data_IF_476090272225
#
_entry.id   IF_476090272225
#
_cell.length_a   1.000
_cell.length_b   1.000
_cell.length_c   1.000
_cell.angle_alpha   90.00
_cell.angle_beta   90.00
_cell.angle_gamma   90.00
#
_symmetry.space_group_name_H-M   'P 1'
#
loop_
_entity.id
_entity.type
_entity.pdbx_description
1 polymer ?
#
# COMPACT_ATOMS: atom_id res chain seq x y z
N UNK A 1 -26.66 35.73 -5.98
CA UNK A 1 -26.55 36.74 -7.21
C UNK A 1 -26.06 35.77 -8.19
N UNK A 2 -26.62 35.86 -9.71
CA UNK A 2 -26.07 35.14 -10.72
C UNK A 2 -24.83 35.75 -10.83
N UNK A 3 -24.09 34.52 -10.66
CA UNK A 3 -22.40 34.93 -11.48
C UNK A 3 -22.50 34.77 -12.87
N UNK A 4 -21.98 36.06 -13.60
CA UNK A 4 -21.68 36.45 -14.50
C UNK A 4 -20.80 35.52 -15.62
N UNK A 5 -20.30 35.17 -16.17
CA UNK A 5 -19.84 34.12 -16.80
C UNK A 5 -19.24 34.38 -18.41
N UNK A 6 -18.76 35.16 -19.41
CA UNK A 6 -18.27 35.28 -20.52
C UNK A 6 -17.02 34.65 -21.14
N UNK A 7 -16.98 34.57 -22.37
CA UNK A 7 -15.77 34.01 -23.21
C UNK A 7 -16.05 35.12 -24.36
N UNK A 8 -14.43 35.39 -24.63
CA UNK A 8 -14.64 36.52 -25.88
C UNK A 8 -13.31 36.10 -26.31
N UNK A 9 -13.13 35.97 -28.11
CA UNK A 9 -11.94 35.68 -28.42
C UNK A 9 -11.93 37.13 -29.38
N UNK A 10 -10.43 37.23 -29.69
CA UNK A 10 -10.03 38.82 -30.50
C UNK A 10 -8.85 38.66 -31.26
N UNK A 11 -8.34 39.27 -31.81
CA UNK A 11 -6.98 39.25 -32.49
C UNK A 11 -6.32 40.51 -31.79
N UNK A 12 -4.87 40.22 -31.26
CA UNK A 12 -4.23 41.36 -30.83
C UNK A 12 -3.67 42.31 -31.54
N UNK A 13 -4.23 43.36 -32.08
CA UNK A 13 -3.94 44.30 -32.88
C UNK A 13 -2.45 44.59 -32.13
N UNK A 14 -1.52 45.32 -33.51
CA UNK A 14 0.05 45.52 -33.09
C UNK A 14 0.75 44.76 -32.33
N UNK A 15 0.72 43.33 -32.66
CA UNK A 15 1.46 42.35 -32.25
C UNK A 15 1.60 41.60 -33.84
N UNK A 16 1.63 41.84 -35.01
CA UNK A 16 1.96 41.51 -36.16
C UNK A 16 3.20 40.30 -36.44
N UNK A 17 2.86 39.33 -36.75
CA UNK A 17 3.89 38.62 -36.82
C UNK A 17 4.74 38.79 -38.51
N UNK A 18 5.78 38.50 -38.77
CA UNK A 18 6.54 38.19 -39.73
C UNK A 18 5.60 37.90 -41.21
N UNK A 19 4.77 37.28 -41.19
CA UNK A 19 3.71 36.49 -41.52
C UNK A 19 2.34 37.57 -41.97
N UNK A 20 2.32 38.57 -41.55
CA UNK A 20 0.79 39.58 -41.31
C UNK A 20 -0.04 39.20 -41.11
N UNK A 21 0.05 37.80 -39.94
CA UNK A 21 -1.12 37.08 -39.41
C UNK A 21 -1.04 37.32 -37.80
N UNK A 22 -2.13 38.11 -36.93
CA UNK A 22 -2.62 38.50 -35.95
C UNK A 22 -2.37 37.13 -34.39
N UNK A 23 -2.06 37.29 -33.55
CA UNK A 23 -2.36 36.11 -32.13
C UNK A 23 -3.66 36.62 -32.21
N UNK A 24 -4.53 35.06 -31.78
CA UNK A 24 -5.70 34.74 -31.78
C UNK A 24 -5.44 34.91 -29.91
N UNK A 25 -6.35 35.78 -29.42
CA UNK A 25 -6.88 35.92 -27.60
C UNK A 25 -7.97 35.66 -27.75
N UNK A 26 -7.89 34.76 -26.19
CA UNK A 26 -9.01 34.57 -25.35
C UNK A 26 -9.11 35.08 -23.97
N UNK A 27 -10.59 35.96 -24.38
CA UNK A 27 -10.86 37.17 -22.59
C UNK A 27 -11.55 35.82 -21.72
N UNK A 28 -11.75 35.89 -20.77
CA UNK A 28 -12.06 35.14 -19.84
C UNK A 28 -12.51 36.36 -18.76
N UNK A 29 -14.12 36.55 -18.56
CA UNK A 29 -14.73 38.03 -17.75
C UNK A 29 -15.50 36.64 -16.63
N UNK A 30 -15.49 36.64 -15.53
CA UNK A 30 -16.26 36.67 -14.56
C UNK A 30 -16.36 37.65 -13.45
N UNK A 31 -17.99 38.06 -13.16
CA UNK A 31 -18.56 38.71 -11.84
C UNK A 31 -17.34 40.22 -12.26
N UNK A 32 -17.19 40.50 -13.28
CA UNK A 32 -16.46 41.67 -13.66
C UNK A 32 -14.71 41.40 -13.81
N UNK A 33 -14.43 40.65 -12.97
CA UNK A 33 -12.82 40.43 -13.17
C UNK A 33 -12.63 39.36 -14.72
N UNK A 34 -11.21 40.34 -15.53
CA UNK A 34 -11.01 40.34 -16.95
C UNK A 34 -9.63 39.49 -16.88
N UNK A 35 -9.37 38.32 -17.41
CA UNK A 35 -8.35 37.43 -17.37
C UNK A 35 -7.96 36.76 -19.12
N UNK A 36 -6.86 36.93 -19.37
CA UNK A 36 -6.51 36.69 -21.00
C UNK A 36 -5.33 35.98 -21.25
N UNK A 37 -5.52 35.21 -22.15
CA UNK A 37 -4.49 33.86 -22.03
C UNK A 37 -4.16 33.90 -24.04
N UNK A 38 -3.16 33.32 -24.88
CA UNK A 38 -3.16 32.95 -26.29
C UNK A 38 -3.64 31.71 -26.45
N UNK A 39 -4.22 31.82 -27.62
CA UNK A 39 -4.72 30.33 -27.82
C UNK A 39 -3.69 29.99 -28.71
N UNK A 40 -2.57 30.41 -28.88
CA UNK A 40 -1.82 29.54 -29.75
C UNK A 40 -1.68 29.28 -31.01
N UNK A 41 -2.33 30.37 -31.80
CA UNK A 41 -2.71 30.19 -33.23
C UNK A 41 -2.77 31.51 -33.47
N UNK A 42 -2.34 31.84 -34.71
CA UNK A 42 -2.31 33.10 -35.42
C UNK A 42 -3.86 33.35 -36.61
N UNK A 43 -3.91 33.94 -36.83
CA UNK A 43 -4.97 34.45 -37.66
C UNK A 43 -5.03 35.55 -38.54
N UNK A 44 -5.04 35.60 -40.19
CA UNK A 44 -4.89 35.97 -41.04
C UNK A 44 -6.03 37.32 -40.85
N UNK A 45 -5.54 39.23 -40.25
CA UNK A 45 -6.59 40.27 -40.45
C UNK A 45 -8.04 39.68 -41.15
N UNK A 46 -8.15 39.52 -42.31
CA UNK A 46 -8.76 39.96 -43.47
C UNK A 46 -9.76 38.92 -43.21
N UNK A 47 -9.49 37.25 -42.25
CA UNK A 47 -10.21 36.44 -41.86
C UNK A 47 -11.18 37.02 -40.61
N UNK A 48 -10.32 37.41 -40.10
CA UNK A 48 -11.25 37.77 -38.18
C UNK A 48 -12.21 38.49 -38.32
N UNK A 49 -13.51 38.28 -38.20
CA UNK A 49 -14.61 39.09 -37.71
C UNK A 49 -14.61 39.48 -36.34
N UNK A 50 -14.75 40.78 -36.58
CA UNK A 50 -14.71 41.53 -34.77
C UNK A 50 -16.04 41.04 -34.34
N UNK A 51 -17.29 41.32 -34.99
CA UNK A 51 -18.42 41.28 -34.35
C UNK A 51 -19.14 39.72 -33.64
N UNK A 52 -18.64 38.95 -34.62
CA UNK A 52 -18.64 37.75 -34.30
C UNK A 52 -17.72 36.91 -33.62
N UNK A 53 -16.49 37.72 -33.21
CA UNK A 53 -15.66 36.87 -33.06
C UNK A 53 -15.04 35.18 -33.45
N UNK A 54 -14.87 35.25 -34.48
CA UNK A 54 -14.86 34.04 -35.38
C UNK A 54 -14.26 34.43 -36.56
N UNK A 55 -13.77 32.99 -37.56
CA UNK A 55 -13.20 33.77 -38.99
C UNK A 55 -14.38 33.98 -39.76
N UNK A 56 -14.97 34.51 -40.90
CA UNK A 56 -15.36 34.56 -41.66
C UNK A 56 -15.01 33.81 -43.12
N UNK A 57 -16.16 33.20 -44.05
CA UNK A 57 -16.21 32.61 -45.16
C UNK A 57 -15.72 31.13 -44.68
N UNK A 58 -15.63 30.15 -46.05
CA UNK A 58 -15.66 28.73 -45.83
C UNK A 58 -14.46 28.46 -46.21
N UNK A 59 -13.42 29.12 -46.47
CA UNK A 59 -12.23 28.89 -46.71
C UNK A 59 -11.85 27.04 -45.37
N UNK A 60 -10.61 26.28 -45.90
CA UNK A 60 -10.42 25.50 -44.87
C UNK A 60 -9.49 26.01 -43.89
N UNK A 61 -8.90 27.34 -43.96
CA UNK A 61 -8.33 27.81 -42.99
C UNK A 61 -9.07 28.65 -41.63
N UNK A 62 -10.08 29.26 -42.40
CA UNK A 62 -11.60 30.03 -41.46
C UNK A 62 -12.40 28.63 -40.99
N UNK A 63 -12.45 27.43 -41.35
CA UNK A 63 -13.07 26.74 -40.40
C UNK A 63 -12.27 26.15 -39.64
N UNK A 64 -10.63 25.77 -39.91
CA UNK A 64 -9.66 25.48 -38.90
C UNK A 64 -9.75 26.41 -37.11
N UNK A 65 -9.85 27.71 -37.66
CA UNK A 65 -9.71 28.75 -37.14
C UNK A 65 -10.81 28.27 -35.64
N UNK A 66 -12.25 28.19 -36.92
CA UNK A 66 -13.30 28.36 -35.99
C UNK A 66 -13.61 27.06 -35.40
N UNK A 67 -13.38 26.07 -35.70
CA UNK A 67 -13.17 24.91 -34.96
C UNK A 67 -12.16 24.87 -33.61
N UNK A 68 -11.04 25.40 -33.57
CA UNK A 68 -10.68 25.62 -32.02
C UNK A 68 -10.91 26.69 -31.57
N UNK A 69 -11.70 27.68 -31.88
CA UNK A 69 -12.23 28.99 -30.98
C UNK A 69 -13.57 27.87 -30.54
N UNK A 70 -14.36 26.92 -31.51
CA UNK A 70 -15.09 26.44 -30.70
C UNK A 70 -14.28 25.12 -29.71
N UNK A 71 -13.76 24.72 -29.92
CA UNK A 71 -13.25 23.76 -28.53
C UNK A 71 -12.10 24.60 -27.52
N UNK A 72 -12.13 25.56 -27.74
CA UNK A 72 -11.34 26.27 -26.69
C UNK A 72 -12.80 26.83 -26.21
N UNK A 73 -14.03 27.37 -26.59
CA UNK A 73 -15.14 27.61 -25.29
C UNK A 73 -15.60 26.75 -24.60
N UNK A 74 -16.00 25.55 -25.83
CA UNK A 74 -16.40 24.67 -24.61
C UNK A 74 -15.17 23.84 -23.29
N UNK A 75 -14.21 24.01 -23.69
CA UNK A 75 -13.58 23.65 -22.54
C UNK A 75 -13.26 24.29 -21.41
N UNK A 76 -12.90 25.64 -21.47
CA UNK A 76 -13.74 26.79 -21.01
C UNK A 76 -14.53 26.89 -20.28
N UNK A 77 -15.83 26.55 -20.73
CA UNK A 77 -17.25 26.22 -20.19
C UNK A 77 -17.26 25.04 -19.23
N UNK A 78 -16.58 23.60 -19.84
CA UNK A 78 -16.51 22.76 -18.49
C UNK A 78 -15.76 22.84 -17.65
N UNK A 79 -14.46 23.66 -17.51
CA UNK A 79 -13.27 23.95 -16.50
C UNK A 79 -14.67 24.93 -15.86
N UNK A 80 -15.32 25.87 -16.52
CA UNK A 80 -16.16 26.65 -15.23
C UNK A 80 -17.32 25.81 -14.39
N UNK A 81 -18.15 25.21 -14.72
CA UNK A 81 -18.92 23.82 -14.59
C UNK A 81 -18.32 23.58 -13.53
N UNK A 82 -16.90 22.46 -13.70
CA UNK A 82 -16.24 22.17 -12.79
C UNK A 82 -15.81 22.23 -11.70
N UNK A 83 -15.37 24.05 -11.74
CA UNK A 83 -14.82 24.68 -10.63
C UNK A 83 -16.40 25.30 -9.56
N UNK A 84 -17.09 25.43 -10.47
CA UNK A 84 -18.34 25.65 -9.61
C UNK A 84 -19.06 24.83 -8.62
N UNK A 85 -19.07 23.22 -9.73
CA UNK A 85 -19.31 22.22 -8.91
C UNK A 85 -18.82 21.84 -7.46
N UNK A 86 -17.05 21.71 -7.62
CA UNK A 86 -16.21 21.52 -6.72
C UNK A 86 -16.13 22.75 -5.37
N UNK A 87 -15.66 23.84 -5.64
CA UNK A 87 -15.10 24.97 -5.13
C UNK A 87 -16.49 26.03 -4.99
N UNK A 88 -17.50 25.75 -5.36
CA UNK A 88 -19.00 26.62 -4.95
C UNK A 88 -18.72 27.99 -5.96
N UNK A 89 -17.50 28.15 -6.62
CA UNK A 89 -17.11 29.84 -6.66
C UNK A 89 -16.11 29.75 -7.79
N UNK A 90 -16.00 30.52 -8.58
CA UNK A 90 -14.91 30.71 -9.66
C UNK A 90 -14.83 32.04 -10.09
N UNK A 91 -13.28 32.48 -9.93
CA UNK A 91 -12.76 33.80 -10.74
C UNK A 91 -12.17 33.52 -12.00
N UNK A 92 -11.97 34.78 -12.82
CA UNK A 92 -11.26 34.62 -13.91
C UNK A 92 -9.87 34.29 -13.93
N UNK A 93 -9.18 34.26 -12.64
CA UNK A 93 -7.69 33.89 -12.46
C UNK A 93 -8.05 32.62 -12.60
N UNK A 94 -8.79 31.63 -11.88
CA UNK A 94 -8.83 30.36 -11.49
C UNK A 94 -9.05 29.83 -12.62
N UNK A 95 -10.08 30.22 -13.77
CA UNK A 95 -10.05 29.52 -14.64
C UNK A 95 -9.24 29.68 -15.51
N UNK A 96 -8.37 30.70 -15.77
CA UNK A 96 -7.19 31.03 -16.44
C UNK A 96 -6.66 29.96 -16.38
N UNK A 97 -5.61 29.70 -14.77
CA UNK A 97 -4.81 29.02 -14.36
C UNK A 97 -5.39 27.28 -14.61
N UNK A 98 -6.43 26.73 -14.00
CA UNK A 98 -6.99 25.82 -14.40
C UNK A 98 -7.06 25.32 -16.09
N UNK A 99 -7.41 25.72 -16.94
CA UNK A 99 -7.54 26.20 -18.16
C UNK A 99 -6.12 25.66 -18.79
N UNK A 100 -4.99 26.27 -18.35
CA UNK A 100 -3.86 27.01 -19.28
C UNK A 100 -3.14 25.67 -18.50
N UNK A 101 -3.56 25.00 -16.82
CA UNK A 101 -2.73 23.58 -16.46
C UNK A 101 -1.99 24.41 -15.43
N UNK A 102 -1.91 25.86 -15.15
CA UNK A 102 -1.35 26.76 -14.32
C UNK A 102 -1.35 26.32 -13.10
N UNK A 103 -0.66 26.14 -11.76
CA UNK A 103 -1.20 25.69 -10.50
C UNK A 103 -1.47 24.33 -10.02
N UNK A 104 -1.68 23.30 -11.12
CA UNK A 104 -2.14 21.84 -10.95
C UNK A 104 -0.83 21.68 -10.50
N UNK A 105 -0.02 21.41 -8.98
CA UNK A 105 0.75 20.50 -8.63
C UNK A 105 0.68 19.49 -9.62
N UNK A 106 1.51 18.78 -10.35
CA UNK A 106 1.45 17.19 -10.87
C UNK A 106 1.07 16.83 -9.61
N UNK A 107 0.26 16.12 -9.17
CA UNK A 107 0.54 15.01 -8.33
C UNK A 107 1.08 13.77 -8.35
N UNK A 108 2.06 13.69 -8.10
CA UNK A 108 3.02 12.06 -8.41
C UNK A 108 3.24 11.55 -7.30
N UNK A 109 3.77 10.30 -8.07
CA UNK A 109 3.40 9.29 -6.94
C UNK A 109 4.40 9.02 -5.85
N UNK A 110 5.56 9.42 -5.75
CA UNK A 110 6.16 9.16 -4.60
C UNK A 110 5.80 10.58 -3.77
N UNK A 111 5.06 11.71 -4.47
CA UNK A 111 4.70 12.41 -3.06
C UNK A 111 3.82 11.67 -2.69
N UNK A 112 2.21 11.13 -3.13
CA UNK A 112 2.07 10.28 -2.61
C UNK A 112 2.39 9.73 -1.58
N UNK A 113 2.96 8.94 -1.84
CA UNK A 113 3.61 7.84 -0.93
C UNK A 113 4.53 8.39 0.02
N UNK A 114 4.96 9.31 -0.46
CA UNK A 114 5.89 9.49 1.24
C UNK A 114 5.01 10.40 1.99
N UNK A 115 3.72 11.04 1.53
CA UNK A 115 2.94 11.85 2.26
C UNK A 115 1.85 10.55 3.01
N UNK A 116 1.59 9.44 2.75
CA UNK A 116 0.74 8.69 3.19
C UNK A 116 1.46 7.79 4.20
N UNK A 117 2.98 7.30 3.84
CA UNK A 117 4.37 6.88 4.78
C UNK A 117 3.93 7.53 6.22
N UNK A 118 4.32 9.18 6.30
CA UNK A 118 4.56 10.30 7.10
C UNK A 118 2.94 9.74 8.11
N UNK A 119 2.02 10.01 7.32
CA UNK A 119 0.73 9.96 8.29
C UNK A 119 1.03 8.60 8.62
N UNK A 120 1.14 7.69 7.82
CA UNK A 120 1.40 5.59 8.75
C UNK A 120 2.09 6.21 9.65
N UNK A 121 3.18 6.46 9.90
CA UNK A 121 4.20 6.66 10.73
C UNK A 121 3.36 7.35 12.58
N UNK A 122 2.87 8.33 12.13
CA UNK A 122 2.28 8.99 13.18
C UNK A 122 1.46 8.07 14.15
N UNK A 123 0.44 6.92 13.42
CA UNK A 123 -0.30 5.79 13.99
C UNK A 123 0.60 4.76 14.25
N UNK A 124 1.87 4.16 14.12
CA UNK A 124 2.69 3.27 14.97
C UNK A 124 2.87 2.99 16.46
N UNK A 125 2.35 2.01 16.67
CA UNK A 125 2.61 1.93 18.41
C UNK A 125 1.27 2.11 18.66
N UNK A 126 0.30 2.71 17.85
CA UNK A 126 -1.17 2.88 18.65
C UNK A 126 -1.85 2.19 17.90
N UNK A 127 -2.39 2.22 16.47
CA UNK A 127 -3.38 1.65 15.47
C UNK A 127 -2.69 0.85 14.67
N UNK A 128 -1.73 1.05 14.32
CA UNK A 128 -0.85 0.65 13.50
C UNK A 128 0.25 0.19 13.75
N UNK A 129 0.57 -1.07 13.08
CA UNK A 129 2.10 -2.42 13.33
C UNK A 129 3.07 -1.50 13.05
N UNK A 130 4.57 -1.44 13.20
CA UNK A 130 5.52 -1.34 12.59
C UNK A 130 5.59 -2.23 11.34
N UNK A 131 6.03 -3.31 11.29
CA UNK A 131 6.01 -4.13 10.22
C UNK A 131 4.87 -4.15 8.95
N UNK A 132 4.42 -3.32 8.94
CA UNK A 132 3.26 -2.65 8.01
C UNK A 132 4.00 -1.62 7.28
N UNK A 133 4.50 -0.55 8.51
CA UNK A 133 4.78 0.73 7.98
C UNK A 133 6.33 0.59 6.95
N UNK A 134 7.28 -0.63 7.98
CA UNK A 134 8.46 -1.02 7.21
C UNK A 134 7.95 -1.22 5.68
N UNK A 135 7.00 -2.54 5.34
CA UNK A 135 6.85 -2.69 4.54
C UNK A 135 6.30 -1.58 3.57
N UNK A 136 5.59 -0.67 4.04
CA UNK A 136 5.35 0.60 2.95
C UNK A 136 6.53 1.65 2.47
N UNK A 137 7.46 1.38 3.50
CA UNK A 137 8.45 2.37 3.19
C UNK A 137 9.26 1.60 2.27
N UNK A 138 9.75 0.00 2.22
CA UNK A 138 10.37 -0.95 1.49
C UNK A 138 9.65 -0.48 0.13
N UNK A 139 8.64 -0.74 -0.15
CA UNK A 139 8.04 -0.14 -1.98
C UNK A 139 8.27 0.88 -2.05
N UNK A 140 7.69 1.95 -1.08
CA UNK A 140 8.52 3.19 -1.68
C UNK A 140 9.72 3.39 -2.22
N UNK A 141 11.01 2.73 -0.98
CA UNK A 141 12.03 3.06 -1.77
C UNK A 141 12.49 2.52 -3.14
N UNK A 142 11.56 1.34 -3.23
CA UNK A 142 11.99 0.08 -4.33
C UNK A 142 11.32 1.16 -5.76
N UNK A 143 10.01 1.84 -5.44
CA UNK A 143 9.71 2.30 -6.74
C UNK A 143 10.67 4.04 -6.76
N UNK A 144 11.18 4.88 -5.82
CA UNK A 144 12.32 5.34 -6.02
C UNK A 144 13.49 4.95 -6.49
N UNK A 145 14.12 3.82 -6.63
CA UNK A 145 15.24 3.12 -7.50
C UNK A 145 14.58 2.36 -9.00
N UNK A 146 13.48 2.23 -8.83
CA UNK A 146 13.29 1.98 -10.00
C UNK A 146 12.75 2.89 -11.55
N UNK A 147 11.97 4.10 -10.69
CA UNK A 147 11.96 5.23 -11.53
C UNK A 147 13.13 5.55 -12.23
N UNK A 148 14.14 5.67 -11.79
CA UNK A 148 15.47 6.55 -12.70
C UNK A 148 15.64 5.27 -13.24
N UNK A 149 15.75 3.86 -12.96
CA UNK A 149 16.19 2.42 -13.69
C UNK A 149 15.37 2.66 -14.97
N UNK A 150 14.22 2.50 -14.77
CA UNK A 150 13.45 2.31 -16.38
C UNK A 150 12.56 3.16 -17.01
N UNK A 151 12.44 4.20 -16.08
CA UNK A 151 11.80 5.45 -16.84
C UNK A 151 12.83 6.80 -16.74
N UNK A 152 14.18 7.02 -16.71
CA UNK A 152 15.25 7.86 -16.14
C UNK A 152 14.42 9.55 -15.82
N UNK A 153 13.68 9.04 -14.58
CA UNK A 153 12.46 10.47 -13.62
C UNK A 153 12.73 10.28 -12.58
N UNK A 154 12.85 11.12 -11.91
CA UNK A 154 12.76 10.98 -10.36
C UNK A 154 11.72 10.06 -9.43
N UNK A 155 10.45 11.22 -10.49
CA UNK A 155 8.69 10.78 -9.92
C UNK A 155 7.99 10.57 -11.67
N UNK A 156 6.95 10.21 -10.80
CA UNK A 156 6.36 9.90 -12.15
C UNK A 156 4.96 10.80 -11.77
N UNK A 157 3.94 11.57 -12.77
CA UNK A 157 2.87 12.02 -12.49
C UNK A 157 1.77 10.61 -12.37
N UNK A 158 0.66 11.26 -11.58
CA UNK A 158 -0.45 9.75 -11.16
C UNK A 158 -1.34 9.67 -12.52
N UNK A 159 -0.98 10.69 -13.56
CA UNK A 159 -2.08 10.36 -14.65
C UNK A 159 -1.06 9.86 -15.86
N UNK A 160 -0.19 9.13 -15.43
CA UNK A 160 1.04 8.89 -16.49
C UNK A 160 0.52 7.25 -16.20
N UNK A 161 0.27 6.79 -14.93
CA UNK A 161 0.13 5.43 -14.46
C UNK A 161 -0.19 4.59 -15.37
N UNK A 162 -0.25 3.52 -15.75
CA UNK A 162 -0.57 2.47 -16.91
C UNK A 162 -0.82 0.81 -16.52
N UNK A 163 -1.05 0.29 -16.83
CA UNK A 163 -0.64 -1.14 -16.72
C UNK A 163 0.63 -1.54 -17.22
N UNK A 164 1.03 -1.22 -18.09
CA UNK A 164 2.51 -1.27 -18.56
C UNK A 164 3.64 -0.47 -17.33
N UNK A 165 3.25 0.27 -16.80
CA UNK A 165 4.09 0.95 -15.79
C UNK A 165 4.20 -0.23 -14.60
N UNK A 166 2.85 -0.92 -14.57
CA UNK A 166 2.40 -1.85 -12.81
C UNK A 166 3.40 -3.01 -13.52
N UNK A 167 2.95 -3.62 -14.54
CA UNK A 167 4.16 -4.88 -14.92
C UNK A 167 5.84 -4.91 -15.08
N UNK A 168 5.95 -3.13 -15.18
CA UNK A 168 7.82 -3.40 -15.25
C UNK A 168 8.23 -2.78 -14.27
N UNK A 169 6.56 -2.42 -13.17
CA UNK A 169 7.72 -2.29 -11.30
C UNK A 169 7.68 -4.19 -11.32
N UNK A 170 6.30 -4.39 -11.42
CA UNK A 170 6.75 -6.43 -11.13
C UNK A 170 8.12 -6.67 -11.63
N UNK A 171 8.60 -6.76 -12.93
CA UNK A 171 9.56 -7.25 -13.47
C UNK A 171 10.66 -6.91 -12.95
N UNK A 172 10.44 -5.24 -13.11
CA UNK A 172 12.21 -4.96 -11.54
C UNK A 172 12.12 -5.51 -10.69
N UNK A 173 10.94 -5.92 -9.96
CA UNK A 173 11.49 -6.65 -8.55
C UNK A 173 11.77 -7.99 -8.36
N UNK A 174 11.47 -8.39 -9.65
CA UNK A 174 11.72 -9.95 -10.29
C UNK A 174 13.40 -10.14 -10.59
N UNK A 175 13.64 -8.94 -11.33
CA UNK A 175 14.74 -8.98 -11.86
C UNK A 175 15.67 -8.49 -11.69
N UNK A 176 15.58 -7.40 -11.05
CA UNK A 176 16.89 -6.13 -10.12
C UNK A 176 16.66 -6.69 -8.18
N UNK A 177 15.48 -6.77 -8.24
CA UNK A 177 15.56 -7.07 -6.60
C UNK A 177 15.38 -8.38 -5.95
N UNK A 178 15.47 -9.42 -7.42
CA UNK A 178 15.35 -10.96 -6.85
C UNK A 178 14.60 -11.15 -6.32
N UNK A 179 13.08 -10.73 -6.24
CA UNK A 179 12.29 -11.26 -5.34
C UNK A 179 11.77 -11.99 -5.60
N UNK A 180 10.81 -13.27 -4.57
CA UNK A 180 10.19 -14.60 -4.66
C UNK A 180 8.59 -13.73 -4.93
N UNK A 181 7.89 -14.82 -5.56
CA UNK A 181 6.72 -14.28 -6.23
C UNK A 181 5.67 -14.03 -4.90
N UNK A 182 5.70 -14.56 -4.05
CA UNK A 182 5.07 -13.74 -2.94
C UNK A 182 5.44 -12.77 -2.25
N UNK A 183 6.58 -12.08 -2.13
CA UNK A 183 7.39 -10.85 -1.91
C UNK A 183 6.99 -9.91 -2.67
N UNK A 184 6.58 -10.19 -4.22
CA UNK A 184 6.23 -9.03 -5.09
C UNK A 184 4.94 -9.04 -4.67
N UNK A 185 3.98 -10.12 -4.94
CA UNK A 185 2.38 -10.38 -4.53
C UNK A 185 2.09 -9.10 -3.62
N UNK A 186 3.08 -9.29 -2.59
CA UNK A 186 2.92 -8.06 -0.69
C UNK A 186 3.04 -7.10 -1.26
N UNK A 187 4.18 -6.17 -2.49
CA UNK A 187 4.80 -5.35 -2.17
C UNK A 187 3.59 -4.77 -3.39
N UNK A 188 3.28 -5.28 -4.79
CA UNK A 188 1.93 -5.09 -5.59
C UNK A 188 0.95 -4.74 -5.00
N UNK A 189 0.40 -5.31 -3.66
CA UNK A 189 -0.54 -5.16 -2.92
C UNK A 189 -0.79 -3.82 -2.33
N UNK A 190 0.77 -3.37 -1.70
CA UNK A 190 1.21 -2.07 -1.29
C UNK A 190 0.93 -0.91 -2.43
N UNK A 191 1.15 -1.38 -3.64
CA UNK A 191 1.31 -0.45 -4.56
C UNK A 191 0.18 0.06 -4.83
N UNK A 192 -0.93 -1.14 -4.88
CA UNK A 192 -2.58 -1.27 -5.75
C UNK A 192 -3.03 -0.63 -4.37
N UNK A 193 -2.44 -0.41 -3.19
CA UNK A 193 -3.60 0.51 -2.27
C UNK A 193 -2.81 1.97 -2.26
N UNK A 194 -1.92 2.45 -2.42
CA UNK A 194 -1.36 3.89 -2.54
C UNK A 194 -2.10 4.09 -3.78
N UNK A 195 -2.52 3.73 -4.90
CA UNK A 195 -2.85 3.71 -6.38
C UNK A 195 -4.70 3.70 -5.71
N UNK A 196 -5.18 3.27 -4.98
CA UNK A 196 -6.76 3.25 -4.43
C UNK A 196 -7.15 4.58 -3.67
N UNK A 197 -6.13 4.95 -3.15
CA UNK A 197 -5.97 6.08 -2.28
C UNK A 197 -6.38 7.17 -3.38
N UNK A 198 -5.56 7.37 -4.41
CA UNK A 198 -5.26 8.19 -5.68
C UNK A 198 -6.55 8.50 -5.97
N UNK A 199 -7.28 7.16 -6.23
CA UNK A 199 -8.62 7.25 -6.73
C UNK A 199 -9.78 7.95 -6.18
N UNK A 200 -10.05 7.42 -5.02
CA UNK A 200 -11.21 7.29 -3.91
C UNK A 200 -10.63 8.70 -4.02
N UNK A 201 -9.98 9.59 -3.48
CA UNK A 201 -9.55 11.57 -3.70
C UNK A 201 -10.00 12.01 -4.79
N UNK A 202 -10.27 11.34 -6.12
CA UNK A 202 -10.32 11.74 -7.23
C UNK A 202 -9.38 12.32 -8.22
N UNK A 203 -8.19 12.35 -7.79
CA UNK A 203 -6.74 12.26 -8.09
C UNK A 203 -6.48 11.39 -9.32
N UNK A 204 -6.95 10.37 -9.52
CA UNK A 204 -6.65 9.63 -10.74
C UNK A 204 -8.15 8.94 -11.14
N UNK A 205 -8.60 9.31 -12.30
CA UNK A 205 -10.01 9.09 -12.39
C UNK A 205 -9.94 7.49 -12.96
N UNK A 206 -9.09 6.74 -13.51
CA UNK A 206 -8.68 5.58 -14.20
C UNK A 206 -8.50 4.38 -13.11
N UNK A 207 -8.14 3.33 -13.52
CA UNK A 207 -7.54 2.17 -12.68
C UNK A 207 -6.71 1.84 -13.13
N UNK A 208 -5.06 1.99 -13.08
CA UNK A 208 -3.80 1.14 -13.87
C UNK A 208 -4.14 0.07 -13.79
N UNK A 209 -4.58 -0.78 -12.07
CA UNK A 209 -4.47 -2.01 -12.19
C UNK A 209 -5.41 -2.55 -12.61
N UNK A 210 -6.58 -2.44 -13.33
CA UNK A 210 -7.31 -2.96 -14.27
C UNK A 210 -6.90 -4.12 -15.21
N UNK A 211 -6.96 -5.12 -15.42
CA UNK A 211 -6.26 -6.40 -16.32
C UNK A 211 -5.26 -6.89 -15.13
N UNK A 212 -4.58 -6.11 -14.25
CA UNK A 212 -3.62 -6.43 -13.52
C UNK A 212 -4.02 -7.83 -12.73
N UNK A 213 -3.36 -9.37 -12.87
CA UNK A 213 -3.12 -10.00 -12.27
C UNK A 213 -2.46 -10.83 -11.68
N UNK A 214 -2.18 -10.97 -10.03
CA UNK A 214 -0.77 -11.35 -9.89
C UNK A 214 -1.89 -12.20 -8.36
N UNK A 215 -1.35 -13.39 -8.33
CA UNK A 215 -1.70 -14.51 -6.87
C UNK A 215 -0.58 -14.82 -6.08
N UNK A 216 -0.47 -14.96 -5.11
CA UNK A 216 0.36 -16.00 -4.38
C UNK A 216 0.73 -17.19 -4.81
N UNK A 217 1.63 -17.73 -4.65
CA UNK A 217 2.21 -18.83 -4.63
C UNK A 217 1.54 -20.04 -3.39
N UNK A 218 1.13 -21.09 -2.94
CA UNK A 218 0.89 -21.79 -2.04
C UNK A 218 2.03 -22.25 -1.55
N UNK A 219 2.55 -21.93 -0.30
CA UNK A 219 4.26 -22.57 0.34
C UNK A 219 3.21 -23.58 1.11
N UNK A 220 3.05 -24.88 1.48
CA UNK A 220 3.52 -25.75 2.07
C UNK A 220 4.84 -25.70 2.92
N UNK A 221 4.85 -25.25 4.75
CA UNK A 221 5.50 -25.02 5.58
C UNK A 221 5.75 -26.38 6.02
N UNK A 222 5.15 -27.49 6.02
CA UNK A 222 5.08 -28.74 6.30
C UNK A 222 4.92 -28.60 8.35
N UNK A 223 4.68 -30.10 8.91
CA UNK A 223 4.58 -29.69 10.18
C UNK A 223 4.90 -31.41 11.02
N UNK A 224 5.34 -31.51 12.30
CA UNK A 224 6.04 -32.50 12.83
C UNK A 224 4.92 -33.61 13.09
N UNK A 225 5.00 -34.57 12.69
CA UNK A 225 4.39 -36.22 13.12
C UNK A 225 4.42 -36.08 14.65
N UNK A 226 3.89 -36.94 15.27
CA UNK A 226 4.15 -37.40 16.47
C UNK A 226 4.96 -37.83 16.97
N UNK A 227 5.98 -38.38 16.00
CA UNK A 227 6.79 -39.66 16.45
C UNK A 227 7.90 -38.58 16.75
N UNK A 228 7.80 -37.25 15.35
CA UNK A 228 9.03 -36.14 15.24
C UNK A 228 8.90 -35.32 16.25
N UNK A 229 7.94 -35.03 17.41
CA UNK A 229 7.74 -34.47 18.43
C UNK A 229 8.19 -34.91 19.62
N UNK A 230 7.63 -36.07 19.74
CA UNK A 230 8.65 -36.79 20.68
C UNK A 230 9.73 -36.70 20.62
N UNK A 231 10.71 -37.16 19.59
CA UNK A 231 11.97 -37.01 19.12
C UNK A 231 12.67 -35.55 19.01
N UNK A 232 12.01 -34.59 18.95
CA UNK A 232 12.02 -33.12 19.32
C UNK A 232 12.53 -33.27 21.02
N UNK A 233 11.66 -33.93 21.44
CA UNK A 233 11.58 -33.78 23.03
C UNK A 233 12.75 -34.47 23.78
N UNK A 234 12.74 -35.24 23.49
CA UNK A 234 13.88 -36.59 24.06
C UNK A 234 15.35 -36.10 23.51
N UNK A 235 15.68 -35.33 22.16
CA UNK A 235 16.84 -34.66 21.95
C UNK A 235 17.53 -33.88 22.59
N UNK A 236 19.20 -34.70 22.82
CA UNK A 236 20.13 -33.39 23.47
C UNK A 236 20.59 -32.43 22.69
N UNK A 237 20.51 -31.41 23.76
CA UNK A 237 20.68 -29.62 23.81
C UNK A 237 22.21 -29.48 24.04
N UNK A 238 22.79 -29.03 22.47
CA UNK A 238 24.05 -28.35 22.89
C UNK A 238 24.23 -27.12 24.52
N UNK A 239 23.27 -26.70 24.85
CA UNK A 239 23.38 -26.00 25.70
C UNK A 239 21.76 -25.12 26.69
N UNK A 240 21.75 -24.73 27.30
CA UNK A 240 20.68 -24.31 27.79
C UNK A 240 19.77 -23.36 26.91
N UNK A 241 20.36 -22.57 26.22
CA UNK A 241 19.39 -21.65 25.08
C UNK A 241 19.27 -22.75 24.06
N UNK A 242 20.01 -23.70 23.61
CA UNK A 242 19.32 -24.46 22.60
C UNK A 242 17.90 -25.27 23.46
N UNK A 243 18.18 -25.41 24.64
CA UNK A 243 16.78 -26.21 25.34
C UNK A 243 16.01 -25.48 25.76
N UNK A 244 16.02 -24.21 26.14
CA UNK A 244 15.11 -22.98 25.97
C UNK A 244 14.07 -23.05 24.82
N UNK A 245 15.07 -22.76 23.72
CA UNK A 245 14.35 -22.22 22.30
C UNK A 245 13.26 -23.50 22.25
N UNK A 246 13.99 -25.13 22.25
CA UNK A 246 13.03 -26.51 22.03
C UNK A 246 11.90 -26.27 22.54
N UNK A 247 12.19 -26.06 24.24
CA UNK A 247 11.04 -26.08 25.12
C UNK A 247 10.00 -25.18 24.65
N UNK A 248 10.23 -23.88 24.05
CA UNK A 248 9.62 -22.81 24.00
C UNK A 248 8.63 -23.23 22.55
N UNK A 249 9.23 -23.64 21.78
CA UNK A 249 8.30 -24.34 20.28
C UNK A 249 7.98 -25.66 20.65
N UNK A 250 8.21 -26.45 21.80
CA UNK A 250 7.07 -27.60 22.27
C UNK A 250 5.90 -27.20 23.01
N UNK A 251 6.27 -25.88 23.59
CA UNK A 251 5.11 -25.47 24.63
C UNK A 251 4.26 -24.36 23.20
N UNK A 252 4.81 -24.32 22.47
CA UNK A 252 4.01 -23.87 20.97
C UNK A 252 3.15 -24.71 20.48
N UNK A 253 4.13 -26.02 20.20
CA UNK A 253 3.11 -26.76 19.57
C UNK A 253 1.73 -27.45 20.50
N UNK A 254 1.86 -28.07 21.83
CA UNK A 254 0.45 -28.06 22.58
C UNK A 254 -0.28 -27.44 23.17
N UNK A 255 0.14 -25.49 22.66
CA UNK A 255 -0.92 -24.26 23.20
C UNK A 255 -1.37 -23.61 21.77
N UNK A 256 -0.62 -23.93 20.41
CA UNK A 256 -1.19 -23.02 19.47
C UNK A 256 -0.77 -21.68 19.66
N UNK A 257 0.14 -21.29 20.64
CA UNK A 257 0.53 -19.42 20.56
C UNK A 257 1.24 -19.39 19.81
N UNK A 258 1.37 -17.94 19.00
CA UNK A 258 2.39 -17.60 18.73
C UNK A 258 3.22 -16.94 19.31
N UNK A 259 4.85 -17.04 18.71
CA UNK A 259 5.95 -16.65 18.68
C UNK A 259 5.55 -15.26 20.20
N UNK A 260 5.01 -14.47 19.63
CA UNK A 260 4.67 -13.06 20.09
C UNK A 260 3.64 -13.30 21.19
N UNK A 261 2.87 -14.09 21.30
CA UNK A 261 1.91 -14.37 22.31
C UNK A 261 2.75 -15.15 23.18
N UNK A 262 3.71 -16.24 23.22
CA UNK A 262 4.88 -16.67 23.86
C UNK A 262 5.62 -15.50 24.68
N UNK A 263 6.48 -14.88 23.83
CA UNK A 263 6.93 -14.12 24.30
C UNK A 263 6.39 -12.78 25.45
N UNK A 264 4.98 -12.39 25.46
CA UNK A 264 4.11 -11.62 25.86
C UNK A 264 3.35 -12.28 27.08
N UNK A 265 3.69 -13.50 27.07
CA UNK A 265 2.69 -14.49 28.37
C UNK A 265 3.22 -13.69 29.69
N UNK A 266 2.37 -13.31 30.49
CA UNK A 266 2.40 -13.11 31.63
C UNK A 266 1.89 -13.95 32.67
N UNK A 267 2.48 -14.28 33.95
CA UNK A 267 1.42 -14.83 34.88
C UNK A 267 -0.02 -14.93 35.04
N UNK A 268 0.14 -13.72 35.35
CA UNK A 268 -1.72 -13.39 35.45
C UNK A 268 -2.66 -14.08 34.75
N UNK A 269 -1.72 -14.44 33.30
CA UNK A 269 -2.44 -14.81 32.58
C UNK A 269 -2.75 -16.61 32.78
N UNK A 270 -2.26 -16.81 33.50
CA UNK A 270 -2.49 -18.38 33.78
C UNK A 270 -3.67 -18.63 35.24
N UNK A 271 -4.60 -19.43 34.84
CA UNK A 271 -5.67 -19.33 35.67
C UNK A 271 -6.13 -20.60 35.95
N UNK A 272 -6.68 -21.01 37.28
CA UNK A 272 -6.85 -22.21 37.43
C UNK A 272 -8.90 -21.82 37.36
N UNK A 273 -9.30 -22.65 36.57
CA UNK A 273 -10.67 -22.87 36.36
C UNK A 273 -11.49 -23.16 36.81
N UNK A 274 -12.66 -23.66 36.96
CA UNK A 274 -14.32 -24.14 37.49
C UNK A 274 -13.86 -25.85 37.30
N UNK A 275 -13.07 -26.65 36.20
CA UNK A 275 -12.58 -27.92 36.07
C UNK A 275 -11.22 -28.10 36.66
N UNK A 276 -10.77 -27.44 37.69
CA UNK A 276 -9.59 -27.40 38.50
C UNK A 276 -8.35 -27.66 37.37
N UNK A 277 -8.63 -27.32 36.02
CA UNK A 277 -7.33 -27.33 35.43
C UNK A 277 -6.69 -25.88 35.37
N UNK A 278 -5.54 -25.69 34.83
CA UNK A 278 -4.61 -24.66 34.59
C UNK A 278 -5.11 -24.28 32.97
N UNK A 279 -5.39 -23.18 32.80
CA UNK A 279 -5.59 -22.85 31.51
C UNK A 279 -4.93 -21.24 31.52
N UNK A 280 -4.53 -20.99 29.88
CA UNK A 280 -4.06 -19.72 29.15
C UNK A 280 -5.53 -18.82 28.96
N UNK A 281 -5.40 -17.71 29.55
CA UNK A 281 -6.41 -16.56 28.98
C UNK A 281 -5.74 -15.41 28.37
N UNK A 282 -5.94 -15.40 27.33
CA UNK A 282 -5.06 -14.36 26.90
C UNK A 282 -5.63 -13.83 25.56
N UNK A 283 -5.47 -12.45 24.46
CA UNK A 283 -6.06 -12.65 23.08
C UNK A 283 -4.64 -12.54 22.21
N UNK A 284 -5.12 -12.61 21.08
CA UNK A 284 -3.75 -12.75 20.43
C UNK A 284 -3.70 -11.27 19.93
N UNK A 285 -2.26 -10.72 19.77
CA UNK A 285 -1.89 -9.56 19.81
C UNK A 285 -2.11 -9.13 18.28
N UNK A 286 -2.27 -10.32 17.08
CA UNK A 286 -2.52 -10.03 15.90
C UNK A 286 -3.83 -9.30 15.82
N UNK A 287 -4.85 -10.33 15.97
CA UNK A 287 -6.16 -10.39 15.67
C UNK A 287 -7.08 -9.66 16.57
N UNK A 288 -6.57 -9.36 18.05
CA UNK A 288 -7.55 -9.45 19.50
C UNK A 288 -8.38 -10.30 19.39
N UNK A 289 -8.33 -11.73 19.00
CA UNK A 289 -9.13 -12.36 19.20
C UNK A 289 -9.10 -12.90 20.83
N UNK A 290 -9.73 -13.47 21.44
CA UNK A 290 -9.79 -14.02 22.90
C UNK A 290 -9.14 -15.44 22.45
N UNK A 291 -8.50 -16.06 23.33
CA UNK A 291 -7.97 -17.30 23.19
C UNK A 291 -7.88 -18.19 24.68
N UNK A 292 -8.68 -18.84 25.11
CA UNK A 292 -8.80 -19.90 26.46
C UNK A 292 -8.39 -21.03 26.29
N UNK A 293 -6.44 -21.40 26.35
CA UNK A 293 -6.07 -22.47 26.51
C UNK A 293 -6.31 -23.35 27.74
N UNK A 294 -6.95 -24.94 27.58
CA UNK A 294 -6.28 -25.76 28.15
C UNK A 294 -4.81 -26.13 28.24
N UNK A 295 -4.11 -26.25 29.75
CA UNK A 295 -3.11 -26.77 29.45
C UNK A 295 -2.61 -28.03 29.76
N UNK A 296 -2.18 -29.00 29.04
CA UNK A 296 -2.16 -30.38 29.08
C UNK A 296 -0.43 -30.01 30.18
N UNK A 297 -0.08 -31.38 30.72
CA UNK A 297 0.97 -31.76 31.39
C UNK A 297 2.65 -31.52 30.56
N UNK A 298 2.67 -31.74 29.60
CA UNK A 298 3.81 -30.62 28.70
C UNK A 298 3.80 -29.59 28.66
N UNK A 299 3.10 -28.44 28.49
CA UNK A 299 3.23 -27.09 28.69
C UNK A 299 3.61 -26.85 30.28
N UNK A 300 2.86 -27.49 31.36
CA UNK A 300 2.80 -27.40 32.94
C UNK A 300 3.96 -27.16 33.08
N UNK A 301 4.67 -28.70 32.89
CA UNK A 301 6.41 -29.44 32.97
C UNK A 301 7.24 -28.20 32.60
N UNK A 302 7.08 -27.56 31.38
CA UNK A 302 7.27 -26.65 31.07
C UNK A 302 7.58 -25.32 31.44
N UNK A 303 6.28 -24.51 31.76
CA UNK A 303 6.12 -23.68 32.73
C UNK A 303 6.72 -23.12 34.04
N UNK A 304 6.71 -24.56 34.75
CA UNK A 304 7.64 -25.22 36.22
C UNK A 304 9.00 -24.55 35.80
N UNK A 305 9.63 -25.41 35.10
CA UNK A 305 10.84 -25.76 34.53
C UNK A 305 11.60 -24.34 34.35
N UNK A 306 10.17 -22.94 34.10
CA UNK A 306 11.20 -21.54 33.52
C UNK A 306 10.60 -20.59 34.64
N UNK A 307 9.86 -20.87 35.40
CA UNK A 307 9.46 -20.33 36.80
C UNK A 307 10.42 -19.46 37.75
N UNK A 308 10.15 -18.03 37.28
CA UNK A 308 11.12 -17.22 38.10
C UNK A 308 12.36 -17.36 37.58
N UNK A 309 12.68 -17.93 36.05
CA UNK A 309 13.86 -17.21 35.29
C UNK A 309 13.71 -15.84 34.35
N UNK A 310 12.36 -15.61 34.08
CA UNK A 310 12.17 -14.59 33.37
C UNK A 310 12.15 -13.08 34.17
N UNK A 311 11.77 -11.93 33.49
CA UNK A 311 11.81 -10.67 34.18
C UNK A 311 10.43 -9.97 33.74
N UNK A 312 10.10 -9.03 34.53
CA UNK A 312 8.83 -8.38 34.50
C UNK A 312 7.25 -8.70 34.08
N UNK A 313 7.53 -9.97 35.17
CA UNK A 313 6.51 -10.90 35.01
C UNK A 313 5.99 -12.03 34.47
N UNK A 314 6.59 -11.95 33.19
CA UNK A 314 7.07 -12.60 32.24
C UNK A 314 6.96 -14.17 32.50
N UNK A 315 6.13 -15.21 32.22
CA UNK A 315 6.42 -16.76 31.93
C UNK A 315 7.77 -17.49 31.50
N UNK A 316 8.69 -16.76 30.22
CA UNK A 316 9.59 -17.31 29.80
C UNK A 316 10.23 -16.08 29.39
N UNK A 317 11.97 -16.75 29.33
CA UNK A 317 13.12 -15.16 29.00
C UNK A 317 13.10 -15.50 27.46
N UNK A 318 11.82 -15.21 27.09
CA UNK A 318 12.36 -15.65 25.39
C UNK A 318 13.35 -14.53 24.71
N UNK A 319 14.28 -15.30 23.96
CA UNK A 319 14.96 -14.84 23.24
C UNK A 319 14.20 -13.92 21.66
N UNK A 320 15.11 -13.59 20.87
CA UNK A 320 14.83 -12.61 20.07
C UNK A 320 13.95 -13.78 18.76
N UNK A 321 13.31 -13.40 17.74
CA UNK A 321 12.46 -14.64 17.06
C UNK A 321 13.58 -15.00 16.05
N UNK A 322 13.96 -14.03 15.73
CA UNK A 322 15.38 -14.58 14.75
C UNK A 322 16.04 -15.43 15.55
N UNK A 323 16.31 -15.23 16.77
CA UNK A 323 17.30 -16.22 17.21
C UNK A 323 17.10 -17.45 17.42
N UNK A 324 15.53 -17.38 17.64
CA UNK A 324 14.62 -18.55 18.24
C UNK A 324 14.60 -19.43 16.40
N UNK A 325 14.49 -18.36 15.48
CA UNK A 325 14.54 -19.62 14.02
C UNK A 325 15.72 -20.07 14.24
N UNK A 326 16.82 -19.34 14.09
CA UNK A 326 18.40 -20.19 13.77
C UNK A 326 18.57 -21.50 14.69
N UNK A 327 18.46 -21.04 15.98
CA UNK A 327 18.48 -22.60 16.69
C UNK A 327 17.45 -23.38 16.38
N UNK A 328 16.31 -23.35 15.80
CA UNK A 328 15.15 -24.25 15.60
C UNK A 328 16.07 -25.37 13.84
N UNK A 329 16.27 -24.44 13.43
CA UNK A 329 16.76 -24.64 12.04
C UNK A 329 17.81 -25.54 12.38
N UNK A 330 19.01 -25.35 13.23
CA UNK A 330 20.27 -26.44 13.79
C UNK A 330 19.29 -27.71 14.53
N UNK A 331 18.68 -27.53 15.42
CA UNK A 331 17.64 -28.43 16.52
C UNK A 331 17.37 -29.21 15.04
N UNK A 332 16.04 -29.03 14.06
CA UNK A 332 16.00 -29.67 12.92
C UNK A 332 16.87 -30.46 12.05
N UNK A 333 17.56 -29.68 11.83
CA UNK A 333 18.58 -30.59 10.93
C UNK A 333 19.53 -31.32 12.15
N UNK A 334 19.80 -31.49 13.39
CA UNK A 334 20.18 -32.41 14.70
C UNK A 334 19.33 -33.85 14.73
N UNK A 335 17.98 -33.49 14.75
CA UNK A 335 17.34 -34.02 15.00
C UNK A 335 16.66 -34.96 13.48
N UNK A 336 17.32 -34.65 12.44
CA UNK A 336 17.34 -35.45 11.04
C UNK A 336 15.50 -35.14 10.32
N UNK A 337 14.89 -33.89 11.04
CA UNK A 337 13.57 -33.44 10.28
C UNK A 337 14.04 -33.00 8.78
N UNK A 338 12.72 -32.96 7.85
CA UNK A 338 12.37 -33.16 6.23
C UNK A 338 12.08 -31.35 6.74
N UNK A 339 11.41 -31.41 7.86
CA UNK A 339 10.56 -30.06 7.91
C UNK A 339 11.37 -28.98 8.21
N UNK A 340 11.98 -27.97 7.08
CA UNK A 340 12.91 -26.64 7.85
C UNK A 340 12.21 -26.37 9.12
N UNK A 341 12.35 -26.13 10.66
CA UNK A 341 11.67 -26.20 11.47
C UNK A 341 11.94 -24.41 11.46
N UNK A 342 10.86 -23.67 12.09
CA UNK A 342 10.33 -22.18 12.11
C UNK A 342 9.66 -22.30 13.81
N UNK A 343 9.76 -20.83 14.18
CA UNK A 343 8.38 -20.65 14.95
C UNK A 343 7.39 -20.96 14.85
N UNK A 344 7.15 -20.83 13.33
CA UNK A 344 5.48 -20.81 12.91
C UNK A 344 4.80 -22.53 12.82
N UNK A 345 6.25 -23.31 12.43
CA UNK A 345 6.00 -24.35 12.21
C UNK A 345 4.85 -25.47 13.47
N UNK A 346 5.42 -24.81 14.69
CA UNK A 346 4.85 -25.22 15.87
C UNK A 346 3.19 -25.40 15.64
N UNK A 347 2.46 -24.07 15.53
CA UNK A 347 1.14 -23.62 14.91
C UNK A 347 0.57 -24.56 14.39
N UNK A 348 1.12 -24.65 12.71
CA UNK A 348 1.00 -25.97 11.62
C UNK A 348 0.93 -27.32 12.64
N UNK A 349 1.73 -28.00 13.58
CA UNK A 349 2.10 -29.29 13.94
C UNK A 349 1.29 -29.06 15.35
N UNK A 350 0.68 -27.98 15.92
CA UNK A 350 -0.40 -27.69 16.82
C UNK A 350 -1.96 -28.22 16.02
N UNK A 351 -2.19 -27.33 14.97
CA UNK A 351 -3.20 -27.29 14.20
C UNK A 351 -3.65 -28.80 13.52
N UNK A 352 -2.21 -29.79 13.21
CA UNK A 352 -2.58 -30.70 12.38
C UNK A 352 -2.80 -32.02 13.26
N UNK A 353 -1.24 -31.79 14.07
CA UNK A 353 -1.00 -33.19 14.71
C UNK A 353 -2.03 -33.02 15.83
N UNK A 354 -1.77 -32.10 16.90
CA UNK A 354 -2.35 -32.20 17.92
C UNK A 354 -3.43 -32.19 18.20
N UNK A 355 -4.41 -31.52 17.36
CA UNK A 355 -6.18 -30.60 17.17
C UNK A 355 -6.46 -31.66 16.73
N UNK A 356 -6.31 -31.51 14.71
CA UNK A 356 -7.52 -31.97 14.00
C UNK A 356 -6.88 -34.11 13.54
N UNK A 357 -6.26 -34.61 14.28
CA UNK A 357 -5.78 -35.95 14.18
C UNK A 357 -5.79 -36.59 15.48
N UNK A 358 -6.91 -35.56 16.30
CA UNK A 358 -7.21 -36.22 17.40
C UNK A 358 -8.92 -35.44 17.54
N UNK A 359 -9.48 -35.23 16.15
CA UNK A 359 -10.70 -35.04 15.79
C UNK A 359 -11.14 -34.02 16.42
N UNK A 360 -10.53 -33.27 16.76
CA UNK A 360 -11.00 -31.46 16.83
C UNK A 360 -11.47 -30.97 15.47
N UNK A 361 -12.33 -30.42 15.58
CA UNK A 361 -12.83 -30.03 14.38
C UNK A 361 -12.41 -29.12 13.56
N UNK A 362 -12.02 -28.58 12.55
CA UNK A 362 -11.25 -27.45 11.97
C UNK A 362 -11.93 -26.39 12.00
N UNK A 363 -13.09 -26.28 12.25
CA UNK A 363 -14.09 -24.81 12.77
C UNK A 363 -13.45 -24.46 14.28
N UNK A 364 -12.99 -25.14 14.45
CA UNK A 364 -12.47 -25.54 16.32
C UNK A 364 -10.96 -24.85 16.15
N UNK A 365 -10.45 -25.02 14.96
CA UNK A 365 -8.98 -24.41 15.26
C UNK A 365 -8.72 -23.58 14.75
#
# INVERSE_FOLDING_TARGET
MRSTFKVLFYVKKGSEKPNGNLPLMCRITVDGEIKQFSCKMDVPPRLWDVKNSRASGKSVEAQRINLAVDKIRVDVNRRYQELMQTDGYVTAAKLKDAYLGIGVKQETLLKLFEQHNAEFEKKVGHSRAQGTFTRYRTVCNHIREFLPHAYKREDIPLKELNLTFINDFEYFLRTEKKCRTNTVWGYMIVLKHIVSIARNDGRLPFNPFAGYINSPESVDRGYLTQTEIQTLMDAPMKNATHELVRNLFVFSVFTGLAYSDVKNLTADRLQTFFDGNLWIITRRKKTNTESNIRLLDVPKRIIEKYKGLARDGHVFPVPSNGSCNKILKEIGRQCGFKVRLTYHVARHTNATTVLLSHGVPIETV
#
